data_IF_298132114522
#
_entry.id   IF_298132114522
#
_cell.length_a   1.000
_cell.length_b   1.000
_cell.length_c   1.000
_cell.angle_alpha   90.00
_cell.angle_beta   90.00
_cell.angle_gamma   90.00
#
_symmetry.space_group_name_H-M   'P 1'
#
loop_
_entity.id
_entity.type
_entity.pdbx_description
1 polymer ?
#
# COMPACT_ATOMS: atom_id res chain seq x y z
N UNK A 1 6.48 -33.68 -4.51
CA UNK A 1 6.67 -32.35 -5.51
C UNK A 1 5.99 -31.29 -4.50
N UNK A 2 7.09 -30.24 -4.68
CA UNK A 2 6.53 -29.29 -4.42
C UNK A 2 5.60 -28.09 -5.83
N UNK A 3 4.42 -28.32 -5.26
CA UNK A 3 3.79 -27.10 -6.06
C UNK A 3 4.00 -25.69 -5.93
N UNK A 4 4.02 -24.48 -6.07
CA UNK A 4 4.19 -23.42 -5.57
C UNK A 4 2.86 -22.80 -5.75
N UNK A 5 2.50 -22.02 -5.03
CA UNK A 5 0.85 -21.52 -5.20
C UNK A 5 1.25 -20.59 -5.71
N UNK A 6 -0.15 -20.57 -6.80
CA UNK A 6 -0.16 -19.63 -7.86
C UNK A 6 -0.41 -18.11 -7.03
N UNK A 7 0.10 -17.01 -7.44
CA UNK A 7 -0.34 -15.78 -7.21
C UNK A 7 -1.77 -15.56 -6.50
N UNK A 8 -2.65 -15.90 -7.33
CA UNK A 8 -3.85 -15.78 -7.36
C UNK A 8 -4.14 -16.19 -5.83
N UNK A 9 -3.48 -17.75 -5.18
CA UNK A 9 -3.88 -18.09 -4.40
C UNK A 9 -3.03 -17.72 -2.91
N UNK A 10 -2.35 -16.48 -3.52
CA UNK A 10 -1.18 -16.31 -1.86
C UNK A 10 -2.13 -15.41 -0.89
N UNK A 11 -1.20 -15.57 0.38
CA UNK A 11 -1.84 -14.48 0.79
C UNK A 11 -1.25 -13.09 0.28
N UNK A 12 -2.19 -12.01 0.51
CA UNK A 12 -2.45 -10.73 0.30
C UNK A 12 -2.37 -9.74 1.51
N UNK A 13 -1.48 -8.64 1.56
CA UNK A 13 -1.59 -7.55 2.65
C UNK A 13 -2.38 -6.24 1.85
N UNK A 14 -3.13 -5.81 2.69
CA UNK A 14 -3.71 -4.64 2.71
C UNK A 14 -3.05 -3.75 3.48
N UNK A 15 -2.78 -2.53 3.07
CA UNK A 15 -1.66 -1.68 3.44
C UNK A 15 -2.28 -0.41 3.88
N UNK A 16 -2.06 -0.06 4.91
CA UNK A 16 -2.13 1.99 5.37
C UNK A 16 -1.01 2.41 5.53
N UNK A 17 -0.77 3.57 4.77
CA UNK A 17 0.30 4.85 4.68
C UNK A 17 -0.32 5.82 5.36
N UNK A 18 0.20 6.77 6.28
CA UNK A 18 -0.27 7.58 7.22
C UNK A 18 0.60 8.97 7.26
N UNK A 19 0.40 9.76 6.44
CA UNK A 19 1.07 11.03 7.07
C UNK A 19 0.61 11.55 8.24
N UNK A 20 1.96 11.23 9.40
CA UNK A 20 1.27 11.66 10.56
C UNK A 20 1.41 13.69 10.76
N UNK A 21 1.78 14.03 9.64
CA UNK A 21 1.76 15.54 9.99
C UNK A 21 0.54 16.53 9.47
N UNK A 22 -0.10 15.29 8.19
CA UNK A 22 -1.23 15.89 7.72
C UNK A 22 -2.41 14.83 7.95
N UNK A 23 -2.46 14.05 8.59
CA UNK A 23 -3.38 13.04 8.70
C UNK A 23 -3.59 12.17 7.05
N UNK A 24 -3.35 12.41 6.70
CA UNK A 24 -3.79 11.82 4.61
C UNK A 24 -3.46 10.67 5.32
N UNK A 25 -4.09 9.53 4.25
CA UNK A 25 -4.07 8.01 4.49
C UNK A 25 -4.03 7.71 3.09
N UNK A 26 -3.44 6.23 2.85
CA UNK A 26 -3.39 5.85 1.46
C UNK A 26 -3.39 4.46 1.61
N UNK A 27 -4.12 3.73 1.14
CA UNK A 27 -4.53 1.97 0.91
C UNK A 27 -4.24 1.78 -0.10
N UNK A 28 -3.45 0.63 0.11
CA UNK A 28 -2.84 -0.26 -1.12
C UNK A 28 -2.95 -1.81 -1.07
N UNK A 29 -2.26 -2.45 -1.78
CA UNK A 29 -2.41 -4.04 -1.63
C UNK A 29 -1.11 -4.44 -2.08
N UNK A 30 -0.61 -5.30 -1.60
CA UNK A 30 1.02 -6.54 -1.53
C UNK A 30 0.87 -7.48 -1.44
N UNK A 31 1.47 -8.47 -2.53
CA UNK A 31 1.30 -9.70 -2.22
C UNK A 31 2.39 -10.42 -0.81
N UNK A 32 2.08 -11.12 0.04
CA UNK A 32 2.97 -11.20 1.00
C UNK A 32 3.65 -12.02 0.47
N UNK A 33 5.01 -11.45 1.47
CA UNK A 33 6.52 -12.39 1.02
C UNK A 33 7.15 -12.12 2.66
N UNK A 34 7.91 -13.39 2.35
CA UNK A 34 8.37 -13.71 3.97
C UNK A 34 7.14 -14.10 5.10
N UNK A 35 6.88 -14.16 5.89
CA UNK A 35 6.29 -14.34 7.23
C UNK A 35 5.95 -13.17 8.14
N UNK A 36 6.35 -12.31 8.21
CA UNK A 36 6.33 -11.24 8.77
C UNK A 36 5.10 -10.28 7.78
N UNK A 37 3.79 -10.15 7.95
CA UNK A 37 2.87 -9.52 7.04
C UNK A 37 3.68 -7.95 7.10
N UNK A 38 4.06 -7.32 8.31
CA UNK A 38 4.16 -6.15 8.43
C UNK A 38 5.92 -5.88 7.77
N UNK A 39 6.33 -6.71 7.58
CA UNK A 39 7.69 -6.60 6.54
C UNK A 39 7.38 -5.93 5.09
N UNK A 40 6.25 -7.03 4.34
CA UNK A 40 5.80 -6.52 3.16
C UNK A 40 4.60 -5.02 3.26
N UNK A 41 4.78 -4.97 3.93
CA UNK A 41 3.74 -2.79 3.55
C UNK A 41 5.30 -2.11 4.11
N UNK A 42 5.84 -2.77 4.97
CA UNK A 42 7.31 -1.80 4.57
C UNK A 42 8.15 -1.73 3.92
N UNK A 43 8.07 -2.72 3.01
CA UNK A 43 9.32 -3.19 1.60
C UNK A 43 8.23 -2.28 0.47
N UNK A 44 6.65 -2.08 0.88
CA UNK A 44 5.90 -1.12 0.01
C UNK A 44 6.21 0.24 0.04
N UNK A 45 6.34 0.10 1.36
CA UNK A 45 6.64 2.02 1.65
C UNK A 45 7.68 2.88 1.21
N UNK A 46 8.46 1.68 1.69
CA UNK A 46 10.48 1.67 0.86
C UNK A 46 10.13 2.19 -0.83
N UNK A 47 9.21 1.33 -1.58
CA UNK A 47 9.22 1.18 -2.75
C UNK A 47 8.04 2.78 -3.21
N UNK A 48 7.77 3.10 -2.60
CA UNK A 48 6.76 4.45 -2.68
C UNK A 48 7.54 5.26 -2.47
N UNK A 49 8.53 5.17 -1.37
CA UNK A 49 9.48 6.40 -1.09
C UNK A 49 10.62 6.96 -1.97
N UNK A 50 10.87 5.63 -2.63
CA UNK A 50 12.05 5.27 -3.91
C UNK A 50 11.39 5.99 -4.82
N UNK A 51 10.09 5.75 -5.63
CA UNK A 51 9.20 6.18 -6.41
C UNK A 51 8.57 7.73 -6.77
N UNK A 52 8.36 8.21 -5.30
CA UNK A 52 8.74 9.30 -5.00
C UNK A 52 10.21 10.44 -5.15
N UNK A 53 11.47 9.90 -4.88
CA UNK A 53 12.39 10.44 -5.19
C UNK A 53 13.03 10.45 -6.56
N UNK A 54 12.04 9.24 -6.90
CA UNK A 54 12.70 9.45 -9.11
C UNK A 54 11.41 9.92 -9.62
N UNK A 55 10.88 11.01 -9.02
CA UNK A 55 9.93 11.76 -10.04
C UNK A 55 8.63 11.19 -10.09
N UNK A 56 8.08 10.33 -8.92
CA UNK A 56 6.33 9.89 -8.71
C UNK A 56 5.02 10.60 -9.46
N UNK A 57 4.37 10.94 -9.55
CA UNK A 57 3.63 11.54 -10.68
C UNK A 57 2.19 10.92 -9.38
N UNK A 58 2.38 10.17 -8.73
CA UNK A 58 0.88 9.78 -7.44
C UNK A 58 0.84 11.15 -6.65
N UNK A 59 -0.54 11.20 -6.05
CA UNK A 59 -0.54 11.99 -4.86
C UNK A 59 0.28 11.73 -3.81
N UNK A 60 0.49 10.46 -3.32
CA UNK A 60 0.96 9.74 -2.21
C UNK A 60 2.90 10.57 -2.62
N UNK A 61 3.54 10.41 -3.70
CA UNK A 61 4.69 10.50 -3.90
C UNK A 61 4.86 11.72 -4.22
N UNK A 62 4.04 12.60 -4.31
CA UNK A 62 3.58 14.13 -4.17
C UNK A 62 4.21 14.55 -2.92
N UNK A 63 3.33 14.18 -1.93
CA UNK A 63 3.08 14.73 -0.27
C UNK A 63 4.97 13.70 0.07
N UNK A 64 4.88 12.60 -0.07
CA UNK A 64 6.46 12.37 0.55
C UNK A 64 7.58 13.13 -0.05
N UNK A 65 7.56 14.13 -0.98
CA UNK A 65 8.70 14.64 -1.59
C UNK A 65 8.34 15.99 -0.85
N UNK A 66 7.08 16.35 -0.50
CA UNK A 66 6.70 17.95 0.22
C UNK A 66 7.04 17.48 1.68
N UNK A 67 6.74 16.74 2.16
CA UNK A 67 6.64 16.47 3.68
C UNK A 67 7.65 16.19 4.05
N UNK A 68 8.26 15.04 3.57
CA UNK A 68 9.43 13.75 4.03
C UNK A 68 8.76 12.87 4.51
N UNK A 69 9.87 11.73 3.87
CA UNK A 69 9.76 10.39 4.08
C UNK A 69 9.39 9.55 5.51
N UNK A 70 10.09 10.77 6.52
CA UNK A 70 10.16 10.49 7.80
C UNK A 70 8.75 10.44 8.38
N UNK A 71 8.18 10.93 7.89
CA UNK A 71 6.60 11.53 8.30
C UNK A 71 5.49 10.05 8.05
N UNK A 72 6.30 9.40 7.38
CA UNK A 72 5.36 8.40 6.48
C UNK A 72 5.30 6.87 7.07
N UNK A 73 4.19 6.40 7.70
CA UNK A 73 4.01 4.97 8.49
C UNK A 73 3.34 4.41 8.03
N UNK A 74 3.29 2.76 7.87
CA UNK A 74 2.65 1.96 7.63
C UNK A 74 1.70 0.91 8.49
N UNK A 75 0.52 0.41 7.81
CA UNK A 75 0.19 -0.53 9.16
C UNK A 75 -0.68 -1.47 7.87
N UNK A 76 -0.62 -3.05 8.63
CA UNK A 76 -1.35 -3.71 7.90
C UNK A 76 -2.91 -3.68 8.57
N UNK A 77 -3.76 -3.49 7.07
CA UNK A 77 -5.34 -3.24 7.76
C UNK A 77 -6.33 -4.73 8.17
N UNK A 78 -5.46 -5.61 6.82
CA UNK A 78 -5.63 -6.90 6.67
C UNK A 78 -5.22 -7.82 5.89
N UNK A 79 -5.46 -9.09 5.72
CA UNK A 79 -4.81 -9.91 5.63
C UNK A 79 -5.49 -11.04 4.39
N UNK A 80 -5.94 -10.87 2.80
CA UNK A 80 -7.02 -11.61 2.13
C UNK A 80 -5.83 -12.72 1.54
N UNK A 81 -6.46 -13.98 1.55
CA UNK A 81 -6.33 -14.93 0.37
C UNK A 81 -6.69 -14.62 -1.15
N UNK A 82 -6.12 -14.66 -1.73
CA UNK A 82 -6.60 -14.55 -3.37
C UNK A 82 -6.28 -13.02 -3.49
N UNK A 83 -5.89 -13.34 -4.85
CA UNK A 83 -5.31 -12.17 -5.27
C UNK A 83 -6.98 -11.28 -5.94
N UNK A 84 -7.87 -11.85 -6.66
CA UNK A 84 -9.25 -11.55 -6.85
C UNK A 84 -10.18 -10.81 -5.76
N UNK A 85 -9.91 -11.61 -4.72
CA UNK A 85 -10.61 -11.46 -3.21
C UNK A 85 -10.13 -10.28 -2.39
N UNK A 86 -8.47 -10.36 -2.65
CA UNK A 86 -7.52 -8.92 -1.99
C UNK A 86 -8.07 -7.47 -2.89
N UNK A 87 -8.37 -7.51 -4.36
CA UNK A 87 -8.71 -6.74 -5.25
C UNK A 87 -10.17 -5.99 -4.72
N UNK A 88 -11.23 -7.12 -3.98
CA UNK A 88 -12.92 -6.45 -3.69
C UNK A 88 -12.57 -5.80 -2.65
N UNK A 89 -11.50 -6.85 -1.58
CA UNK A 89 -11.40 -6.09 -0.21
C UNK A 89 -10.78 -4.20 -0.18
N UNK A 90 -9.41 -4.17 -1.01
CA UNK A 90 -8.86 -3.54 -1.04
C UNK A 90 -9.56 -2.10 -1.91
N UNK A 91 -10.89 -2.45 -2.85
CA UNK A 91 -11.37 -1.57 -3.20
C UNK A 91 -12.45 -0.73 -2.20
N UNK A 92 -13.18 -2.25 -1.54
CA UNK A 92 -14.01 -1.24 -0.37
C UNK A 92 -13.60 -0.82 0.68
N UNK A 93 -12.70 -1.09 1.07
CA UNK A 93 -11.63 -0.01 1.89
C UNK A 93 -11.52 1.10 1.56
N UNK A 94 -11.03 1.57 0.17
CA UNK A 94 -10.77 2.66 -0.60
C UNK A 94 -12.53 3.59 -0.22
N UNK A 95 -13.33 3.05 -1.04
CA UNK A 95 -14.70 3.13 -0.91
C UNK A 95 -15.38 3.44 0.41
N UNK A 96 -15.20 3.44 1.43
CA UNK A 96 -15.00 3.27 3.01
C UNK A 96 -14.52 4.51 3.65
N UNK A 97 -13.23 4.59 3.04
CA UNK A 97 -12.12 5.16 4.17
C UNK A 97 -11.85 6.46 3.56
N UNK A 98 -12.20 6.79 2.27
CA UNK A 98 -11.88 7.65 0.89
C UNK A 98 -10.48 8.18 1.14
N UNK A 99 -8.89 7.60 1.38
CA UNK A 99 -8.02 7.89 1.48
C UNK A 99 -7.53 8.72 0.46
N UNK A 100 -7.04 10.03 0.62
CA UNK A 100 -6.95 11.02 0.15
C UNK A 100 -5.72 11.13 -0.61
N UNK A 101 -4.59 10.21 -0.25
CA UNK A 101 -3.22 9.96 -1.39
C UNK A 101 -4.09 9.13 -2.14
N UNK A 102 -4.83 8.30 -2.07
CA UNK A 102 -5.20 7.14 -3.54
C UNK A 102 -4.79 7.77 -4.64
N UNK A 103 -5.63 9.18 -4.21
CA UNK A 103 -5.73 9.49 -6.11
C UNK A 103 -5.18 10.15 -6.75
N UNK A 104 -4.91 9.62 -7.86
CA UNK A 104 -4.44 9.90 -9.08
C UNK A 104 -4.28 10.94 -9.45
N UNK A 105 -3.01 11.41 -9.85
CA UNK A 105 -2.97 12.94 -9.95
C UNK A 105 -3.56 13.03 -11.34
N UNK A 106 -4.59 13.84 -11.02
CA UNK A 106 -6.13 14.37 -11.66
C UNK A 106 -5.50 15.17 -13.27
N UNK A 107 -5.44 14.71 -14.15
CA UNK A 107 -5.74 16.05 -15.15
C UNK A 107 -6.28 17.06 -15.33
#
# INVERSE_FOLDING_TARGET
MNMRKKRSDRNHIIYKITCLKTKETYIGLTLQTGQKKIGSAKIRLMSHISKANNGGGWKLHERIREIGSQYFVTEVVETVRGKEQAHKVEADYIKRLQPELNTKKCL
#
